data_IF_889212868863
#
_entry.id   IF_889212868863
#
_cell.length_a   1.000
_cell.length_b   1.000
_cell.length_c   1.000
_cell.angle_alpha   90.00
_cell.angle_beta   90.00
_cell.angle_gamma   90.00
#
_symmetry.space_group_name_H-M   'P 1'
#
loop_
_entity.id
_entity.type
_entity.pdbx_description
1 polymer ?
#
# COMPACT_ATOMS: atom_id res chain seq x y z
N UNK A 1 -2.97 -6.63 -15.66
CA UNK A 1 -1.85 -6.26 -14.65
C UNK A 1 -1.86 -7.64 -14.02
N UNK A 2 -0.86 -8.06 -14.07
CA UNK A 2 0.02 -9.27 -13.46
C UNK A 2 -0.57 -9.22 -11.59
N UNK A 3 -1.42 -10.33 -11.54
CA UNK A 3 -1.26 -10.97 -10.51
C UNK A 3 -0.46 -11.48 -9.64
N UNK A 4 0.22 -11.47 -7.94
CA UNK A 4 0.78 -11.88 -7.39
C UNK A 4 0.39 -13.10 -6.08
N UNK A 5 0.71 -13.99 -5.47
CA UNK A 5 0.14 -14.59 -4.43
C UNK A 5 0.65 -13.74 -3.56
N UNK A 6 -0.25 -13.89 -2.64
CA UNK A 6 -0.36 -12.95 -1.06
C UNK A 6 1.02 -13.33 -0.57
N UNK A 7 1.46 -14.64 -0.05
CA UNK A 7 2.59 -15.42 0.00
C UNK A 7 3.41 -15.46 -0.76
N UNK A 8 4.53 -14.44 -0.54
CA UNK A 8 5.74 -14.48 -1.70
C UNK A 8 6.70 -15.59 -1.89
N UNK A 9 6.53 -16.27 -0.36
CA UNK A 9 7.60 -17.24 0.04
C UNK A 9 6.92 -18.97 -0.68
N UNK A 10 5.63 -18.67 -1.30
CA UNK A 10 4.97 -20.05 -2.32
C UNK A 10 5.05 -19.88 -3.26
N UNK A 11 5.64 -20.19 -4.47
CA UNK A 11 5.52 -20.44 -5.72
C UNK A 11 4.33 -20.87 -6.40
N UNK A 12 2.93 -21.75 -5.70
CA UNK A 12 2.59 -22.25 -6.51
C UNK A 12 1.69 -21.20 -7.69
N UNK A 13 1.70 -22.28 -8.87
CA UNK A 13 0.84 -21.34 -9.64
C UNK A 13 -0.67 -21.04 -9.64
N UNK A 14 -1.27 -22.06 -8.92
CA UNK A 14 -2.75 -22.27 -8.72
C UNK A 14 -3.18 -21.24 -7.27
N UNK A 15 -2.37 -20.67 -6.49
CA UNK A 15 -2.41 -20.28 -5.24
C UNK A 15 -3.93 -19.50 -5.53
N UNK A 16 -5.23 -19.55 -4.48
CA UNK A 16 -6.37 -19.20 -4.61
C UNK A 16 -6.74 -17.49 -4.42
N UNK A 17 -5.40 -16.64 -3.28
CA UNK A 17 -5.63 -15.78 -2.89
C UNK A 17 -4.34 -14.55 -4.04
N UNK A 18 -4.97 -13.79 -4.51
CA UNK A 18 -3.59 -13.05 -5.28
C UNK A 18 -4.10 -11.98 -5.07
N UNK A 19 -2.99 -11.00 -5.46
CA UNK A 19 -3.19 -9.69 -5.23
C UNK A 19 -2.27 -8.90 -5.71
N UNK A 20 -3.02 -7.78 -6.66
CA UNK A 20 -2.05 -7.06 -7.91
C UNK A 20 -0.43 -6.67 -7.53
N UNK A 21 0.58 -6.53 -7.73
CA UNK A 21 2.11 -5.89 -7.97
C UNK A 21 1.75 -4.81 -7.44
N UNK A 22 2.62 -4.49 -6.61
CA UNK A 22 2.69 -3.08 -5.68
C UNK A 22 3.10 -2.18 -6.60
N UNK A 23 3.01 -0.92 -7.16
CA UNK A 23 3.09 0.56 -8.08
C UNK A 23 3.19 1.26 -7.04
N UNK A 24 4.77 1.41 -6.88
CA UNK A 24 5.38 2.94 -6.19
C UNK A 24 6.19 3.36 -7.10
N UNK A 25 5.85 4.83 -6.80
CA UNK A 25 6.55 5.86 -7.60
C UNK A 25 7.36 6.51 -6.38
N UNK A 26 8.15 6.86 -7.02
CA UNK A 26 9.34 8.08 -6.13
C UNK A 26 8.78 8.86 -6.24
N UNK A 27 8.59 9.96 -5.73
CA UNK A 27 8.71 11.89 -6.44
C UNK A 27 9.95 12.40 -4.93
N UNK A 28 10.08 13.22 -5.26
CA UNK A 28 11.15 14.55 -4.89
C UNK A 28 12.58 13.82 -4.59
N UNK A 29 13.24 14.84 -4.03
CA UNK A 29 14.93 14.48 -4.04
C UNK A 29 15.42 15.36 -3.07
N UNK A 30 16.16 14.42 -2.50
CA UNK A 30 16.99 15.24 -1.12
C UNK A 30 16.20 14.77 0.22
N UNK A 31 16.07 15.82 0.99
CA UNK A 31 15.49 15.93 2.19
C UNK A 31 14.04 15.69 2.05
N UNK A 32 13.37 15.78 1.24
CA UNK A 32 11.65 15.41 0.86
C UNK A 32 11.63 14.64 -0.30
N UNK A 33 12.36 12.84 -0.17
CA UNK A 33 12.05 12.16 -1.35
C UNK A 33 10.58 11.11 -0.63
N UNK A 34 10.02 10.97 -1.51
CA UNK A 34 8.51 10.29 -0.88
C UNK A 34 8.23 9.34 -1.82
N UNK A 35 7.61 8.24 -0.74
CA UNK A 35 7.17 6.91 -1.84
C UNK A 35 5.82 6.92 -1.93
N UNK A 36 5.23 7.11 -2.68
CA UNK A 36 3.92 7.04 -3.19
C UNK A 36 3.40 5.47 -4.15
N UNK A 37 2.78 5.09 -3.01
CA UNK A 37 1.84 3.90 -3.42
C UNK A 37 0.79 4.00 -4.33
N UNK A 38 1.00 3.90 -5.56
CA UNK A 38 0.04 4.41 -6.21
C UNK A 38 -1.74 3.68 -6.74
N UNK A 39 -0.78 2.39 -6.41
CA UNK A 39 -2.10 1.20 -6.43
C UNK A 39 -3.00 0.73 -4.64
N UNK A 40 -2.22 1.19 -3.62
CA UNK A 40 -2.79 0.79 -2.21
C UNK A 40 -4.37 0.53 -2.03
N UNK A 41 -4.96 0.88 -2.93
CA UNK A 41 -6.51 0.54 -3.06
C UNK A 41 -7.10 -0.33 -3.77
N UNK A 42 -6.43 -1.20 -4.62
CA UNK A 42 -6.27 -2.35 -5.36
C UNK A 42 -5.84 -3.18 -4.60
N UNK A 43 -4.76 -2.87 -3.89
CA UNK A 43 -4.26 -4.29 -2.93
C UNK A 43 -5.17 -4.40 -1.50
N UNK A 44 -5.76 -3.40 -1.04
CA UNK A 44 -6.40 -3.39 0.27
C UNK A 44 -7.38 -3.70 -0.11
N UNK A 45 -8.60 -3.58 -1.21
CA UNK A 45 -9.37 -4.50 -1.55
C UNK A 45 -9.79 -5.37 -2.01
N UNK A 46 -7.80 -6.13 -2.55
CA UNK A 46 -7.85 -7.75 -2.45
C UNK A 46 -7.32 -8.30 -1.52
N UNK A 47 -6.99 -7.85 -0.31
CA UNK A 47 -6.40 -8.13 1.09
C UNK A 47 -7.63 -8.62 1.67
N UNK A 48 -8.86 -7.59 1.50
CA UNK A 48 -10.11 -6.60 2.44
C UNK A 48 -9.45 -6.34 3.60
N UNK A 49 -8.70 -5.56 3.73
CA UNK A 49 -8.29 -4.43 4.18
C UNK A 49 -8.49 -3.14 4.45
N UNK A 50 -8.63 -1.99 5.24
CA UNK A 50 -8.41 -0.98 4.93
C UNK A 50 -7.21 -0.19 4.32
N UNK A 51 -7.51 0.72 3.44
CA UNK A 51 -6.30 0.99 2.95
C UNK A 51 -5.55 1.95 3.67
N UNK A 52 -6.03 2.52 4.99
CA UNK A 52 -5.27 3.34 6.13
C UNK A 52 -5.13 2.19 7.10
N UNK A 53 -3.84 2.53 7.50
CA UNK A 53 -3.95 1.78 8.95
C UNK A 53 -4.35 3.08 10.28
N UNK A 54 -5.82 2.41 10.03
CA UNK A 54 -6.20 3.42 10.68
C UNK A 54 -5.92 2.90 12.33
N UNK A 55 -5.23 3.94 12.83
CA UNK A 55 -5.09 4.32 14.27
C UNK A 55 -6.59 4.24 14.55
N UNK A 56 -7.45 3.55 15.32
CA UNK A 56 -9.01 4.42 15.89
C UNK A 56 -8.77 5.77 15.99
N UNK A 57 -10.10 6.41 15.30
CA UNK A 57 -10.49 7.81 15.43
C UNK A 57 -10.21 8.39 16.56
N UNK A 58 -8.78 8.37 17.07
CA UNK A 58 -9.05 10.29 18.08
C UNK A 58 -9.69 11.32 17.70
N UNK A 59 -10.98 11.57 17.87
CA UNK A 59 -11.90 12.37 18.01
C UNK A 59 -10.90 13.96 17.27
N UNK A 60 -9.47 14.13 16.70
CA UNK A 60 -9.02 15.18 16.69
C UNK A 60 -8.05 15.22 14.99
N UNK A 61 -8.46 14.64 14.13
CA UNK A 61 -7.96 14.22 12.82
C UNK A 61 -8.41 14.75 11.52
N UNK A 62 -8.34 16.02 11.04
CA UNK A 62 -10.00 16.25 10.45
C UNK A 62 -9.53 15.80 8.73
N UNK A 63 -8.53 15.43 8.38
CA UNK A 63 -7.89 15.33 6.82
C UNK A 63 -7.88 13.83 6.74
N UNK A 64 -8.94 13.37 5.41
CA UNK A 64 -9.22 12.19 4.85
C UNK A 64 -8.77 12.17 3.63
N UNK A 65 -7.10 11.97 3.57
CA UNK A 65 -6.89 11.75 2.33
C UNK A 65 -5.22 12.23 2.73
N UNK A 66 -4.81 10.84 3.57
CA UNK A 66 -2.93 10.78 3.71
C UNK A 66 -2.63 9.66 2.89
N UNK A 67 -2.48 10.04 1.79
CA UNK A 67 -2.08 8.53 0.82
C UNK A 67 -0.94 7.60 1.98
N UNK A 68 -0.60 6.40 1.45
CA UNK A 68 0.48 5.88 2.27
C UNK A 68 2.18 6.90 1.63
N UNK A 69 1.91 7.75 2.07
CA UNK A 69 3.36 8.07 1.94
C UNK A 69 3.77 7.68 2.97
N UNK A 70 4.98 6.86 2.62
CA UNK A 70 5.77 6.02 3.43
C UNK A 70 6.82 7.32 4.18
N UNK A 71 6.81 8.11 4.48
CA UNK A 71 8.12 9.04 4.82
C UNK A 71 8.82 7.89 5.41
N UNK A 72 9.84 8.04 4.86
CA UNK A 72 11.19 6.84 4.94
C UNK A 72 11.85 7.85 5.43
N UNK A 73 11.99 8.69 6.45
CA UNK A 73 13.01 9.37 6.83
C UNK A 73 14.21 8.06 7.24
N UNK A 74 14.90 7.91 6.18
CA UNK A 74 16.14 7.75 6.91
C UNK A 74 17.08 9.10 7.78
#
# INVERSE_FOLDING_TARGET
>A
MAMINVNRQTNDMFYRYKMPKLIAKVEGTGNGIKTVVVNATAIAKALNRPTTCEAKPSSSSPNKNFPLFFYLNQ
#
